data_IF_051286373592
#
_entry.id   IF_051286373592
#
_cell.length_a   1.000
_cell.length_b   1.000
_cell.length_c   1.000
_cell.angle_alpha   90.00
_cell.angle_beta   90.00
_cell.angle_gamma   90.00
#
_symmetry.space_group_name_H-M   'P 1'
#
loop_
_entity.id
_entity.type
_entity.pdbx_description
1 polymer ?
#
# COMPACT_ATOMS: atom_id res chain seq x y z
N UNK A 1 7.19 6.03 -40.05
CA UNK A 1 6.24 4.18 -39.87
C UNK A 1 5.52 4.73 -38.78
N UNK A 2 4.13 4.61 -38.74
CA UNK A 2 3.28 5.09 -37.99
C UNK A 2 3.37 3.39 -36.28
N UNK A 3 3.79 4.36 -34.95
CA UNK A 3 3.46 3.77 -34.22
C UNK A 3 2.68 2.76 -34.16
N UNK A 4 2.47 1.67 -34.18
CA UNK A 4 1.67 0.91 -34.03
C UNK A 4 1.54 0.48 -32.25
N UNK A 5 -0.30 1.22 -31.86
CA UNK A 5 -0.24 1.17 -30.34
C UNK A 5 -1.79 0.27 -30.05
N UNK A 6 -1.10 -1.63 -29.46
CA UNK A 6 -1.70 -2.28 -29.51
C UNK A 6 -3.35 -1.77 -29.00
N UNK A 7 -4.14 -2.55 -28.47
CA UNK A 7 -5.50 -2.01 -28.43
C UNK A 7 -5.81 -2.50 -27.13
N UNK A 8 -6.57 -1.75 -26.07
CA UNK A 8 -6.46 -2.16 -24.67
C UNK A 8 -6.40 -3.67 -24.50
N UNK A 9 -7.31 -4.97 -24.72
CA UNK A 9 -7.72 -6.28 -24.53
C UNK A 9 -5.93 -6.37 -24.87
N UNK A 10 -5.19 -6.51 -25.81
CA UNK A 10 -4.23 -6.94 -25.88
C UNK A 10 -3.23 -6.86 -25.13
N UNK A 11 -2.82 -5.08 -24.30
CA UNK A 11 -2.34 -4.51 -23.49
C UNK A 11 -2.40 -5.36 -22.14
N UNK A 12 -3.80 -5.23 -21.98
CA UNK A 12 -4.27 -6.16 -20.76
C UNK A 12 -3.94 -7.65 -20.51
N UNK A 13 -4.11 -8.70 -21.18
CA UNK A 13 -3.09 -9.52 -22.18
C UNK A 13 -1.92 -9.83 -21.39
N UNK A 14 -0.93 -9.15 -22.36
CA UNK A 14 0.39 -8.88 -21.84
C UNK A 14 0.79 -8.66 -19.97
N UNK A 15 -0.02 -7.50 -19.74
CA UNK A 15 0.13 -7.52 -18.30
C UNK A 15 -0.14 -8.57 -17.33
N UNK A 16 -1.72 -9.22 -17.56
CA UNK A 16 -1.81 -10.66 -17.23
C UNK A 16 -0.93 -11.58 -17.23
N UNK A 17 -0.22 -11.94 -18.41
CA UNK A 17 1.59 -12.96 -18.40
C UNK A 17 2.05 -11.94 -17.62
N UNK A 18 2.78 -10.99 -17.74
CA UNK A 18 3.81 -10.33 -16.81
C UNK A 18 3.50 -10.27 -15.95
N UNK A 19 2.32 -10.29 -14.85
CA UNK A 19 1.93 -10.58 -13.72
C UNK A 19 2.07 -11.78 -13.03
N UNK A 20 2.01 -12.86 -14.36
CA UNK A 20 1.95 -14.55 -13.50
C UNK A 20 3.32 -14.70 -13.33
N UNK A 21 3.80 -14.47 -14.27
CA UNK A 21 5.76 -14.61 -14.39
C UNK A 21 5.55 -14.19 -13.20
N UNK A 22 5.60 -12.57 -12.61
CA UNK A 22 6.78 -11.90 -11.44
C UNK A 22 5.91 -12.60 -10.31
N UNK A 23 4.61 -12.81 -10.39
CA UNK A 23 4.20 -13.64 -9.24
C UNK A 23 4.90 -15.23 -8.87
N UNK A 24 5.53 -16.18 -9.59
CA UNK A 24 5.62 -17.38 -9.76
C UNK A 24 7.56 -16.72 -9.63
N UNK A 25 8.01 -15.61 -10.01
CA UNK A 25 9.55 -15.93 -9.59
C UNK A 25 9.13 -15.20 -7.96
N UNK A 26 8.41 -14.49 -7.61
CA UNK A 26 8.47 -13.89 -6.23
C UNK A 26 8.52 -15.27 -5.83
N UNK A 27 7.38 -16.37 -5.86
CA UNK A 27 7.37 -17.55 -4.68
C UNK A 27 8.13 -18.00 -4.83
N UNK A 28 8.95 -18.31 -5.87
CA UNK A 28 10.36 -19.29 -6.16
C UNK A 28 11.29 -18.56 -5.29
N UNK A 29 11.29 -17.40 -4.95
CA UNK A 29 12.44 -16.71 -4.15
C UNK A 29 11.97 -16.87 -2.51
N UNK A 30 10.82 -16.94 -2.47
CA UNK A 30 10.55 -16.61 -0.86
C UNK A 30 9.99 -18.71 -0.39
N UNK A 31 10.12 -18.81 -1.48
CA UNK A 31 9.64 -20.54 -1.46
C UNK A 31 10.77 -21.28 -0.49
N UNK A 32 10.79 -22.28 0.68
CA UNK A 32 12.07 -23.00 0.89
C UNK A 32 12.23 -23.82 -0.17
N UNK A 33 13.58 -23.67 -0.71
CA UNK A 33 14.47 -25.29 -1.57
C UNK A 33 13.91 -25.79 -0.74
N UNK A 34 13.75 -27.52 -0.99
CA UNK A 34 14.05 -28.51 -0.67
C UNK A 34 15.25 -28.80 0.15
N UNK A 35 15.80 -28.64 0.91
CA UNK A 35 16.85 -28.78 1.12
C UNK A 35 16.91 -30.50 1.62
N UNK A 36 17.20 -31.34 1.11
CA UNK A 36 17.43 -32.45 1.08
C UNK A 36 18.78 -32.97 1.56
N UNK A 37 19.26 -32.99 2.61
CA UNK A 37 20.43 -32.83 3.80
C UNK A 37 20.27 -32.36 5.26
N UNK A 38 20.46 -33.86 6.22
CA UNK A 38 20.99 -33.66 7.15
C UNK A 38 20.62 -33.16 8.33
N UNK A 39 20.15 -32.72 9.23
CA UNK A 39 20.36 -32.59 10.73
C UNK A 39 21.02 -31.49 10.94
N UNK A 40 20.04 -29.77 11.67
CA UNK A 40 20.73 -28.83 11.93
C UNK A 40 19.09 -28.35 11.83
N UNK A 41 18.70 -28.01 13.54
CA UNK A 41 17.87 -27.12 13.80
C UNK A 41 17.60 -25.65 14.00
N UNK A 42 18.09 -25.21 12.59
CA UNK A 42 18.09 -23.67 12.36
C UNK A 42 16.62 -23.74 11.17
N UNK A 43 15.78 -22.68 11.84
CA UNK A 43 14.60 -22.18 10.94
C UNK A 43 15.14 -22.17 9.82
N UNK A 44 14.48 -22.28 8.89
CA UNK A 44 13.78 -22.37 7.45
C UNK A 44 14.15 -21.29 6.90
N UNK A 45 15.45 -20.56 6.95
CA UNK A 45 15.30 -19.02 6.27
C UNK A 45 16.08 -19.30 5.03
N UNK A 46 15.42 -18.24 4.08
CA UNK A 46 15.78 -18.06 2.75
C UNK A 46 17.07 -18.85 1.83
N UNK A 47 17.55 -19.48 0.94
CA UNK A 47 19.12 -19.88 1.03
C UNK A 47 19.74 -19.13 0.30
N UNK A 48 18.90 -18.24 -0.50
CA UNK A 48 19.20 -16.85 -1.24
C UNK A 48 20.17 -15.96 -0.36
N UNK A 49 19.64 -15.85 1.03
CA UNK A 49 20.19 -14.97 1.88
C UNK A 49 21.83 -14.95 2.37
N UNK A 50 22.44 -16.47 2.33
CA UNK A 50 22.93 -16.99 2.46
C UNK A 50 24.15 -17.68 1.57
N UNK A 51 23.66 -17.06 -0.15
CA UNK A 51 24.80 -17.13 -1.20
C UNK A 51 25.47 -16.25 -1.25
N UNK A 52 26.99 -15.73 -1.89
CA UNK A 52 27.43 -15.66 -2.22
C UNK A 52 28.28 -15.19 -3.37
N UNK A 53 28.25 -14.54 -4.21
CA UNK A 53 28.29 -14.89 -5.76
C UNK A 53 30.02 -13.49 -5.89
N UNK A 54 30.40 -14.71 -6.27
CA UNK A 54 32.01 -14.17 -6.72
C UNK A 54 32.29 -14.62 -7.94
N UNK A 55 33.35 -13.99 -8.64
CA UNK A 55 33.77 -14.62 -9.92
C UNK A 55 35.02 -15.22 -9.97
N UNK A 56 34.90 -16.81 -10.50
CA UNK A 56 35.94 -17.86 -9.95
C UNK A 56 37.11 -17.43 -11.18
N UNK A 57 37.23 -16.76 -12.31
CA UNK A 57 37.82 -16.59 -12.95
C UNK A 57 39.05 -15.39 -12.64
N UNK A 58 40.05 -15.71 -12.54
CA UNK A 58 41.32 -14.35 -12.19
C UNK A 58 40.76 -13.55 -13.52
N UNK A 59 40.40 -12.26 -13.45
CA UNK A 59 40.87 -11.09 -13.98
C UNK A 59 41.13 -10.12 -13.57
N UNK A 60 41.78 -8.74 -14.28
CA UNK A 60 42.59 -8.13 -13.73
C UNK A 60 41.59 -6.59 -13.03
N UNK A 61 41.84 -5.80 -12.29
CA UNK A 61 41.17 -5.01 -11.68
C UNK A 61 40.66 -3.81 -12.58
N UNK A 62 40.93 -3.76 -14.28
CA UNK A 62 40.42 -2.80 -14.60
C UNK A 62 38.79 -3.84 -15.76
N UNK A 63 39.27 -5.19 -15.23
CA UNK A 63 38.27 -5.84 -16.12
C UNK A 63 36.81 -6.13 -15.10
N UNK A 64 37.21 -6.46 -13.58
CA UNK A 64 36.33 -6.36 -12.68
C UNK A 64 35.66 -5.05 -12.59
N UNK A 65 35.79 -3.96 -12.62
CA UNK A 65 35.47 -2.58 -12.60
C UNK A 65 34.35 -2.24 -13.51
N UNK A 66 34.89 -2.87 -14.59
CA UNK A 66 33.63 -2.61 -16.30
C UNK A 66 33.26 -3.35 -16.12
N UNK A 67 33.24 -4.97 -16.27
CA UNK A 67 32.04 -5.71 -16.69
C UNK A 67 31.72 -6.34 -15.84
N UNK A 68 32.33 -6.61 -14.50
CA UNK A 68 31.91 -7.51 -13.37
C UNK A 68 31.09 -6.93 -12.01
N UNK A 69 31.52 -5.83 -11.94
CA UNK A 69 30.91 -4.66 -10.60
C UNK A 69 29.61 -4.10 -11.63
N UNK A 70 28.80 -3.90 -12.61
CA UNK A 70 28.08 -3.22 -12.97
C UNK A 70 26.61 -4.44 -12.92
N UNK A 71 27.39 -5.80 -12.66
CA UNK A 71 26.35 -6.45 -12.53
C UNK A 71 25.72 -7.22 -11.51
N UNK A 72 27.19 -7.25 -11.14
CA UNK A 72 27.07 -7.18 -9.27
C UNK A 72 26.30 -6.49 -8.13
N UNK A 73 26.19 -4.97 -9.03
CA UNK A 73 25.86 -4.38 -8.38
C UNK A 73 24.13 -4.41 -7.79
N UNK A 74 23.58 -4.62 -6.78
CA UNK A 74 22.31 -4.56 -6.18
C UNK A 74 22.07 -2.99 -6.11
N UNK A 75 22.11 -2.03 -6.95
CA UNK A 75 21.60 -0.26 -6.76
C UNK A 75 20.27 -0.36 -7.16
N UNK A 76 19.53 -0.45 -6.31
CA UNK A 76 18.02 0.01 -6.77
C UNK A 76 17.66 0.81 -7.57
N UNK A 77 16.72 1.05 -8.45
CA UNK A 77 16.50 2.01 -9.71
C UNK A 77 16.11 3.44 -8.73
N UNK A 78 16.64 4.46 -9.58
CA UNK A 78 16.46 5.87 -9.06
C UNK A 78 15.05 6.12 -8.28
N UNK A 79 14.02 5.40 -9.59
CA UNK A 79 12.84 6.05 -8.89
C UNK A 79 12.15 4.87 -7.78
N UNK A 80 12.30 3.91 -7.41
CA UNK A 80 12.09 2.81 -6.57
C UNK A 80 12.70 3.91 -5.17
N UNK A 81 14.17 3.87 -5.42
CA UNK A 81 14.41 5.01 -4.26
C UNK A 81 13.85 5.92 -3.76
N UNK A 82 13.16 6.63 -4.83
CA UNK A 82 12.31 7.88 -4.34
C UNK A 82 10.68 7.62 -3.59
N UNK A 83 10.44 5.57 -4.44
CA UNK A 83 8.99 5.97 -3.70
C UNK A 83 9.26 5.51 -2.19
N UNK A 84 10.38 4.61 -2.23
CA UNK A 84 10.54 4.09 -0.78
C UNK A 84 10.68 5.54 -0.19
N UNK A 85 11.20 6.55 -0.57
CA UNK A 85 11.74 7.32 0.67
C UNK A 85 10.38 7.93 1.03
N UNK A 86 9.31 8.33 0.17
CA UNK A 86 8.36 9.37 -0.12
C UNK A 86 7.13 8.22 0.90
N UNK A 87 7.32 6.78 0.36
CA UNK A 87 6.34 6.09 1.71
C UNK A 87 6.72 5.99 2.91
N UNK A 88 8.09 5.86 3.64
CA UNK A 88 8.94 5.51 4.74
C UNK A 88 8.23 7.14 5.47
N UNK A 89 8.79 8.13 4.96
CA UNK A 89 7.94 9.81 4.61
C UNK A 89 6.94 9.60 5.18
N UNK A 90 5.95 9.24 4.42
CA UNK A 90 4.40 9.61 5.17
C UNK A 90 3.77 8.47 6.03
N UNK A 91 4.64 7.48 5.80
CA UNK A 91 4.21 6.20 7.12
C UNK A 91 4.63 6.99 8.23
N UNK A 92 5.79 7.50 8.67
CA UNK A 92 6.28 8.47 9.64
C UNK A 92 5.83 9.43 10.07
N UNK A 93 5.07 10.25 8.74
CA UNK A 93 4.15 11.57 9.26
C UNK A 93 3.21 10.30 9.91
N UNK A 94 2.66 9.51 10.06
CA UNK A 94 1.31 9.33 10.73
C UNK A 94 1.88 7.97 11.93
N UNK A 95 3.22 8.16 12.47
CA UNK A 95 3.69 7.16 13.35
C UNK A 95 3.38 8.14 14.07
N UNK A 96 3.15 7.77 15.75
CA UNK A 96 3.71 8.61 16.96
C UNK A 96 5.02 8.51 17.49
N UNK A 97 5.89 7.54 17.20
CA UNK A 97 6.74 7.60 17.05
C UNK A 97 8.00 8.38 16.13
N UNK A 98 6.83 9.09 15.23
CA UNK A 98 7.52 9.69 13.87
C UNK A 98 8.79 8.76 12.99
N UNK A 99 8.64 7.60 13.23
CA UNK A 99 9.85 6.44 12.65
C UNK A 99 11.15 6.78 13.05
N UNK A 100 12.35 6.68 12.21
CA UNK A 100 13.59 7.16 12.44
C UNK A 100 13.82 8.50 12.31
N UNK A 101 12.87 9.57 11.98
CA UNK A 101 13.06 10.84 12.10
C UNK A 101 12.83 11.39 13.72
N UNK A 102 11.86 10.92 14.69
CA UNK A 102 11.82 10.94 15.83
C UNK A 102 12.72 9.87 16.68
N UNK A 103 13.70 9.63 16.40
CA UNK A 103 14.80 8.91 17.00
C UNK A 103 15.84 10.19 16.53
N UNK A 104 16.11 10.56 15.43
CA UNK A 104 17.12 11.14 14.83
C UNK A 104 17.28 12.37 15.80
N UNK A 105 15.50 12.94 15.70
CA UNK A 105 15.19 14.47 15.94
C UNK A 105 14.98 14.62 17.60
N UNK A 106 16.22 15.53 18.19
CA UNK A 106 15.14 15.43 19.89
C UNK A 106 14.44 16.15 20.22
N UNK A 107 13.19 15.88 18.57
CA UNK A 107 11.93 16.69 18.90
C UNK A 107 11.37 15.17 19.50
N UNK A 108 11.57 13.98 19.80
CA UNK A 108 10.75 13.06 20.88
C UNK A 108 11.14 13.18 22.28
N UNK A 109 11.33 14.64 22.62
CA UNK A 109 11.21 14.47 24.02
C UNK A 109 9.55 15.42 24.33
N UNK A 110 9.18 13.87 24.70
CA UNK A 110 7.42 14.77 24.78
C UNK A 110 7.83 15.85 26.10
N UNK A 111 6.24 16.74 25.70
CA UNK A 111 6.39 17.96 26.46
C UNK A 111 6.38 17.81 28.09
N UNK A 112 7.41 17.29 28.44
CA UNK A 112 7.25 17.36 30.13
C UNK A 112 8.85 17.14 30.62
N UNK A 113 9.02 16.78 32.08
CA UNK A 113 9.88 16.34 32.69
C UNK A 113 10.10 15.14 33.17
N UNK A 114 9.17 13.81 31.77
CA UNK A 114 9.28 12.72 32.44
C UNK A 114 9.02 12.15 30.83
N UNK A 115 9.68 12.89 29.83
CA UNK A 115 9.09 12.42 28.71
C UNK A 115 10.36 11.34 28.34
N UNK A 116 10.44 10.26 28.26
CA UNK A 116 10.59 9.28 27.44
C UNK A 116 11.70 9.44 25.93
N UNK A 117 12.89 9.34 26.02
CA UNK A 117 13.68 9.26 24.19
C UNK A 117 12.89 8.48 23.68
N UNK A 118 12.13 8.65 22.38
CA UNK A 118 12.25 7.48 21.63
C UNK A 118 12.75 6.81 21.05
N UNK A 119 13.35 5.55 21.51
CA UNK A 119 13.93 4.55 20.88
C UNK A 119 13.67 3.77 19.77
N UNK A 120 14.86 3.14 19.14
CA UNK A 120 14.78 2.49 17.70
C UNK A 120 13.80 1.03 18.00
N UNK A 121 13.99 0.26 19.19
CA UNK A 121 12.95 -0.16 19.83
C UNK A 121 11.45 0.28 20.06
N UNK A 122 11.21 1.24 20.82
CA UNK A 122 9.74 1.86 20.48
C UNK A 122 9.43 1.52 19.11
N UNK A 123 10.07 2.35 17.73
CA UNK A 123 9.56 2.34 16.18
C UNK A 123 9.53 1.02 15.94
N UNK A 124 10.58 -0.12 16.10
CA UNK A 124 10.26 -1.04 15.60
C UNK A 124 8.88 -1.86 16.07
N UNK A 125 8.73 -1.65 17.55
CA UNK A 125 7.52 -2.58 18.37
C UNK A 125 6.17 -1.61 17.52
N UNK A 126 6.17 -0.35 17.07
CA UNK A 126 5.19 0.23 16.66
C UNK A 126 4.51 -0.23 15.64
N UNK A 127 5.87 -0.40 14.57
CA UNK A 127 5.33 -0.98 13.07
C UNK A 127 5.17 -2.59 13.28
N UNK A 128 5.59 -3.24 14.21
CA UNK A 128 4.82 -4.36 13.94
C UNK A 128 3.56 -4.41 14.91
N UNK A 129 3.11 -3.36 15.32
CA UNK A 129 1.84 -3.32 15.96
C UNK A 129 1.13 -3.16 14.85
N UNK A 130 1.24 -1.78 14.38
CA UNK A 130 0.70 -1.34 12.94
C UNK A 130 0.35 -2.66 11.85
N UNK A 131 1.77 -3.42 11.58
CA UNK A 131 1.30 -4.71 10.62
C UNK A 131 0.05 -5.94 11.02
N UNK A 132 0.23 -6.21 12.31
CA UNK A 132 -0.54 -7.60 12.47
C UNK A 132 -2.16 -6.36 12.78
N UNK A 133 -2.65 -5.37 13.62
CA UNK A 133 -3.69 -4.37 13.18
C UNK A 133 -4.25 -4.59 12.04
N UNK A 134 -3.11 -4.21 11.00
CA UNK A 134 -3.30 -3.92 9.35
C UNK A 134 -4.04 -5.23 8.52
N UNK A 135 -2.89 -5.98 9.56
CA UNK A 135 -3.19 -7.65 8.71
C UNK A 135 -4.45 -8.18 8.89
N UNK A 136 -5.01 -8.76 10.48
CA UNK A 136 -6.42 -8.17 10.83
C UNK A 136 -7.61 -7.79 10.23
N UNK A 137 -7.09 -6.51 9.77
CA UNK A 137 -8.74 -5.77 9.10
C UNK A 137 -8.29 -6.33 7.85
N UNK A 138 -7.53 -6.59 7.57
CA UNK A 138 -7.64 -7.26 5.83
C UNK A 138 -8.09 -8.51 5.61
N UNK A 139 -7.63 -9.82 6.87
CA UNK A 139 -8.73 -10.53 6.61
C UNK A 139 -9.89 -11.04 7.76
N UNK A 140 -10.28 -10.07 8.47
CA UNK A 140 -12.13 -9.36 8.47
C UNK A 140 -12.60 -9.35 7.17
N UNK A 141 -11.88 -8.22 6.31
CA UNK A 141 -12.18 -8.32 4.89
C UNK A 141 -12.44 -9.21 3.94
N UNK A 142 -11.40 -9.96 4.20
CA UNK A 142 -11.32 -11.29 3.02
C UNK A 142 -12.44 -12.04 3.25
N UNK A 143 -12.51 -12.28 4.77
CA UNK A 143 -13.68 -13.03 5.05
C UNK A 143 -15.05 -12.38 5.22
N UNK A 144 -15.46 -11.33 4.95
CA UNK A 144 -16.70 -11.06 4.92
C UNK A 144 -16.68 -10.96 2.85
N UNK A 145 -15.97 -11.09 2.63
CA UNK A 145 -16.06 -10.94 0.51
C UNK A 145 -16.66 -12.67 0.22
N UNK A 146 -15.43 -13.75 1.30
CA UNK A 146 -15.59 -14.99 1.14
C UNK A 146 -17.57 -15.24 1.48
N UNK A 147 -17.85 -14.67 2.27
CA UNK A 147 -19.45 -14.94 2.72
C UNK A 147 -20.37 -14.14 1.51
N UNK A 148 -20.13 -13.21 1.21
CA UNK A 148 -20.86 -12.83 0.44
C UNK A 148 -20.28 -13.55 -1.23
N UNK A 149 -19.77 -13.83 -1.29
CA UNK A 149 -19.62 -14.51 -2.73
C UNK A 149 -20.32 -16.05 -2.67
N UNK A 150 -20.63 -16.54 -1.47
CA UNK A 150 -21.30 -17.87 -0.96
C UNK A 150 -22.30 -17.72 -0.87
N UNK A 151 -23.04 -16.35 -0.52
CA UNK A 151 -24.53 -16.17 -0.29
C UNK A 151 -25.12 -16.05 -1.71
N UNK A 152 -24.46 -15.07 -2.22
CA UNK A 152 -25.11 -15.04 -3.92
C UNK A 152 -25.08 -15.61 -5.22
N UNK A 153 -25.79 -15.97 -5.67
CA UNK A 153 -25.32 -16.85 -6.95
C UNK A 153 -24.71 -15.82 -7.90
N UNK A 154 -23.73 -15.11 -7.98
CA UNK A 154 -23.24 -14.46 -8.96
C UNK A 154 -23.25 -14.88 -10.49
N UNK A 155 -22.95 -16.26 -10.95
CA UNK A 155 -23.34 -16.45 -12.53
C UNK A 155 -24.75 -16.71 -12.64
N UNK A 156 -25.83 -16.71 -11.77
CA UNK A 156 -27.67 -16.40 -11.82
C UNK A 156 -27.29 -15.01 -12.69
N UNK A 157 -27.60 -14.90 -13.85
CA UNK A 157 -28.21 -13.41 -14.67
C UNK A 157 -29.09 -13.15 -13.42
N UNK A 158 -28.48 -11.84 -12.71
CA UNK A 158 -29.43 -11.38 -12.27
C UNK A 158 -30.88 -10.71 -12.54
N UNK A 159 -31.71 -11.67 -12.25
CA UNK A 159 -33.30 -10.92 -12.45
C UNK A 159 -33.62 -10.47 -11.12
N UNK A 160 -33.45 -9.09 -11.98
CA UNK A 160 -33.28 -7.94 -10.73
C UNK A 160 -34.75 -7.97 -9.79
N UNK A 161 -35.02 -9.07 -8.75
CA UNK A 161 -36.25 -8.23 -7.76
C UNK A 161 -35.73 -7.26 -7.17
N UNK A 162 -35.23 -6.04 -7.89
CA UNK A 162 -35.51 -4.83 -7.12
C UNK A 162 -37.04 -4.50 -7.48
N UNK A 163 -38.01 -4.43 -6.30
CA UNK A 163 -39.36 -3.76 -5.99
C UNK A 163 -38.75 -2.40 -6.42
N UNK A 164 -39.71 -1.53 -7.63
CA UNK A 164 -39.60 -0.62 -8.46
C UNK A 164 -39.55 0.81 -7.34
N UNK A 165 -38.15 1.00 -6.92
CA UNK A 165 -38.27 2.16 -6.82
C UNK A 165 -38.94 3.21 -7.45
N UNK A 166 -39.97 3.73 -6.82
CA UNK A 166 -40.86 4.54 -7.54
C UNK A 166 -40.01 5.93 -8.44
N UNK A 167 -41.19 5.76 -9.55
CA UNK A 167 -40.19 6.70 -10.56
C UNK A 167 -39.82 7.42 -10.02
N UNK A 168 -38.32 8.07 -10.35
CA UNK A 168 -38.04 9.52 -10.37
C UNK A 168 -37.57 10.19 -11.65
N UNK A 169 -38.69 11.08 -12.04
CA UNK A 169 -39.46 11.89 -13.25
C UNK A 169 -38.33 12.41 -13.43
N UNK A 170 -37.20 11.90 -14.75
CA UNK A 170 -36.34 12.51 -15.11
C UNK A 170 -36.58 13.21 -16.23
N UNK A 171 -36.85 14.25 -15.89
CA UNK A 171 -36.96 15.69 -16.99
C UNK A 171 -36.54 15.55 -17.82
N UNK A 172 -36.47 15.13 -19.34
CA UNK A 172 -35.41 14.97 -20.02
C UNK A 172 -35.97 16.03 -21.33
N UNK A 173 -36.02 17.61 -20.80
CA UNK A 173 -34.99 18.53 -21.56
C UNK A 173 -34.98 19.98 -21.11
N UNK A 174 -34.31 20.70 -21.26
CA UNK A 174 -33.76 22.07 -20.93
C UNK A 174 -35.24 22.92 -21.95
N UNK A 175 -36.44 22.39 -21.40
CA UNK A 175 -37.19 23.68 -21.87
C UNK A 175 -37.40 24.37 -20.56
N UNK A 176 -37.01 25.92 -21.10
CA UNK A 176 -37.64 27.39 -20.47
C UNK A 176 -38.75 26.81 -19.71
N UNK A 177 -39.24 27.26 -18.62
CA UNK A 177 -40.10 28.01 -18.14
C UNK A 177 -40.10 28.98 -17.41
N UNK A 178 -40.61 30.11 -17.01
CA UNK A 178 -40.27 31.56 -17.15
C UNK A 178 -41.32 31.85 -15.60
N UNK A 179 -40.67 32.92 -14.69
CA UNK A 179 -41.05 33.12 -13.73
C UNK A 179 -41.57 32.83 -12.61
N UNK A 180 -41.04 32.98 -11.34
CA UNK A 180 -41.83 33.07 -10.27
C UNK A 180 -41.44 32.99 -9.05
N UNK A 181 -40.65 34.13 -7.94
CA UNK A 181 -40.65 34.44 -6.67
C UNK A 181 -39.70 33.45 -5.77
N UNK A 182 -38.34 33.34 -5.30
CA UNK A 182 -38.24 34.12 -4.44
C UNK A 182 -37.45 33.41 -3.15
N UNK A 183 -36.47 33.11 -2.83
CA UNK A 183 -35.97 33.10 -1.43
C UNK A 183 -34.65 33.51 -1.88
N UNK A 184 -34.35 34.60 -1.06
CA UNK A 184 -33.34 34.78 0.36
C UNK A 184 -32.13 34.75 -0.89
N UNK A 185 -31.38 35.87 -0.80
CA UNK A 185 -29.76 36.33 -0.54
C UNK A 185 -29.50 35.72 0.95
N UNK A 186 -28.51 34.85 1.35
CA UNK A 186 -27.72 35.05 2.10
C UNK A 186 -26.45 34.40 1.83
N UNK A 187 -25.92 36.16 2.21
CA UNK A 187 -24.01 36.21 1.72
C UNK A 187 -23.40 34.91 2.78
N UNK A 188 -22.21 34.96 2.28
CA UNK A 188 -20.85 34.04 2.96
C UNK A 188 -20.31 35.28 3.81
N UNK A 189 -20.30 34.82 5.23
CA UNK A 189 -19.16 35.58 5.87
C UNK A 189 -19.37 34.57 7.25
N UNK A 190 -17.96 33.56 7.40
CA UNK A 190 -16.42 33.56 7.75
C UNK A 190 -16.14 34.18 8.84
N UNK A 191 -15.57 33.71 10.14
CA UNK A 191 -14.93 33.78 11.34
C UNK A 191 -15.58 33.15 12.43
N UNK A 192 -15.86 32.94 13.47
CA UNK A 192 -14.39 32.48 14.23
C UNK A 192 -14.70 32.54 15.39
N UNK A 193 -13.98 31.47 16.53
CA UNK A 193 -13.70 31.22 17.80
C UNK A 193 -15.24 30.45 18.41
N UNK A 194 -14.94 29.31 19.13
CA UNK A 194 -15.01 29.60 20.50
C UNK A 194 -15.46 28.88 21.35
N UNK A 195 -14.96 27.69 22.21
CA UNK A 195 -15.01 27.31 23.55
C UNK A 195 -16.22 26.55 24.26
N UNK A 196 -15.68 25.55 24.88
CA UNK A 196 -16.84 24.91 26.37
C UNK A 196 -17.80 24.23 25.39
N UNK A 197 -18.19 22.85 26.08
CA UNK A 197 -18.05 22.09 27.69
C UNK A 197 -18.79 21.82 28.48
N UNK A 198 -19.09 20.71 28.19
CA UNK A 198 -20.32 19.87 29.34
C UNK A 198 -20.20 18.60 28.97
N UNK A 199 -19.83 17.88 30.20
CA UNK A 199 -19.51 16.28 30.58
C UNK A 199 -20.78 15.31 30.60
N UNK A 200 -20.55 14.64 30.80
CA UNK A 200 -21.83 12.96 30.73
C UNK A 200 -22.48 13.49 31.42
N UNK A 201 -23.82 13.27 32.00
CA UNK A 201 -24.83 12.25 32.47
C UNK A 201 -25.13 11.10 32.52
N UNK A 202 -25.19 10.31 33.93
CA UNK A 202 -25.21 9.33 34.32
C UNK A 202 -26.83 8.41 33.89
#
# INVERSE_FOLDING_TARGET
>A
MGGYMPAWPEILSKYTILLSQSHNLSHSLLGPLHSSASGSSSAPGNVYEKLALHSSIPMTDSQMDNELIPLLRNQQTTDVLKLETDIVRHLAEHMETKGSLGVMTQNGRGTGPYAKRTEYDDVLRECEQIRVEHDERIDRAVRAVAMLREKYDWKARVEVDQEEPEEIEWIPHGGLAPDGQAHQRMSVDREGRGYAGWGPEQ
#
